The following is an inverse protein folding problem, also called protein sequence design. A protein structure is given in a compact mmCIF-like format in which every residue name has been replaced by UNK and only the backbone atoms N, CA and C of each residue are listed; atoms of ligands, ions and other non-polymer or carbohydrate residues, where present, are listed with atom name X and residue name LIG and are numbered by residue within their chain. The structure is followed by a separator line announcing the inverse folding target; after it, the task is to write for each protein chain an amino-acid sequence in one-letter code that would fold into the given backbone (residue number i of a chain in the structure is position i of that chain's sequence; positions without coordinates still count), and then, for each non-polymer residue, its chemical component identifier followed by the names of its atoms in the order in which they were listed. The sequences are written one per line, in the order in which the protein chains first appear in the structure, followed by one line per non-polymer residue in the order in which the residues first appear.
data_IF_222804191612
#
_entry.id   IF_222804191612
#
_cell.length_a   1.000
_cell.length_b   1.000
_cell.length_c   1.000
_cell.angle_alpha   90.00
_cell.angle_beta   90.00
_cell.angle_gamma   90.00
#
_symmetry.space_group_name_H-M   'P 1'
#
loop_
_entity.id
_entity.type
_entity.pdbx_description
1 polymer ?
#
# COMPACT_ATOMS: atom_id res chain seq x y z
N UNK A 1 -4.74 -33.25 -22.94
CA UNK A 1 -5.79 -32.01 -22.88
C UNK A 1 -7.05 -32.57 -22.41
N UNK A 2 -7.61 -32.06 -21.55
CA UNK A 2 -9.23 -32.71 -21.37
C UNK A 2 -10.21 -32.38 -22.33
N UNK A 3 -10.76 -32.87 -23.03
CA UNK A 3 -11.72 -32.75 -24.02
C UNK A 3 -13.37 -33.39 -23.40
N UNK A 4 -14.14 -32.80 -23.74
CA UNK A 4 -15.50 -33.02 -23.69
C UNK A 4 -15.92 -33.80 -24.56
N UNK A 5 -16.18 -35.01 -24.92
CA UNK A 5 -16.59 -35.90 -26.03
C UNK A 5 -15.60 -36.05 -26.84
N UNK A 6 -14.54 -35.61 -27.03
CA UNK A 6 -13.66 -36.08 -27.48
C UNK A 6 -13.27 -34.93 -28.51
N UNK A 7 -14.15 -33.39 -28.57
CA UNK A 7 -14.13 -32.84 -29.81
C UNK A 7 -13.93 -31.31 -28.92
N UNK A 8 -14.70 -30.96 -28.00
CA UNK A 8 -14.75 -29.94 -27.53
C UNK A 8 -13.27 -29.56 -25.82
N UNK A 9 -12.32 -28.74 -26.40
CA UNK A 9 -11.32 -28.65 -25.76
C UNK A 9 -11.97 -27.78 -24.32
N UNK A 10 -11.02 -28.02 -23.58
CA UNK A 10 -11.92 -27.57 -21.79
C UNK A 10 -11.03 -26.42 -21.80
N UNK A 11 -11.48 -25.30 -22.02
CA UNK A 11 -10.69 -24.09 -21.40
C UNK A 11 -10.43 -23.13 -20.02
N UNK A 12 -9.43 -23.35 -19.35
CA UNK A 12 -9.20 -22.55 -18.25
C UNK A 12 -9.50 -21.31 -18.49
N UNK A 13 -10.17 -20.55 -17.77
CA UNK A 13 -10.24 -19.00 -16.99
C UNK A 13 -9.21 -18.26 -16.01
N UNK A 14 -8.07 -17.63 -16.40
CA UNK A 14 -7.99 -16.52 -15.10
C UNK A 14 -8.79 -16.50 -14.37
N UNK A 15 -9.17 -16.25 -13.36
CA UNK A 15 -10.41 -15.28 -12.24
C UNK A 15 -9.18 -14.77 -11.09
N UNK A 16 -9.56 -13.31 -10.96
CA UNK A 16 -8.54 -12.92 -9.94
C UNK A 16 -9.29 -12.70 -8.71
N UNK A 17 -8.70 -12.40 -7.47
CA UNK A 17 -10.11 -11.85 -6.32
C UNK A 17 -8.45 -11.34 -5.57
N UNK A 18 -9.09 -10.21 -4.63
CA UNK A 18 -8.02 -9.72 -3.78
C UNK A 18 -8.64 -10.25 -2.43
N UNK A 19 -7.71 -10.82 -1.35
CA UNK A 19 -8.14 -10.94 -0.15
C UNK A 19 -7.33 -10.56 0.59
N UNK A 20 -8.04 -10.16 1.68
CA UNK A 20 -7.54 -9.27 2.96
C UNK A 20 -7.62 -10.47 4.26
N UNK A 21 -6.44 -10.62 4.77
CA UNK A 21 -6.18 -11.86 5.45
C UNK A 21 -5.84 -11.16 7.29
N UNK A 22 -6.45 -11.36 8.41
CA UNK A 22 -5.68 -10.98 9.72
C UNK A 22 -4.22 -11.85 9.77
N UNK A 23 -3.34 -11.18 10.19
CA UNK A 23 -1.98 -12.37 10.38
C UNK A 23 -1.96 -12.48 11.99
N UNK A 24 -1.54 -13.66 12.13
CA UNK A 24 -1.69 -14.20 13.83
C UNK A 24 -1.11 -13.22 14.93
N UNK A 25 -0.07 -11.84 14.35
CA UNK A 25 0.53 -11.13 15.28
C UNK A 25 1.12 -9.68 14.53
N UNK A 26 1.35 -9.11 15.37
CA UNK A 26 2.11 -7.74 14.82
C UNK A 26 3.04 -7.93 13.99
N UNK A 27 3.79 -7.21 12.80
CA UNK A 27 4.83 -7.42 12.20
C UNK A 27 5.63 -5.78 12.64
N UNK A 28 6.64 -5.75 13.18
CA UNK A 28 7.24 -4.92 13.69
C UNK A 28 7.91 -3.96 12.76
N UNK A 29 7.82 -2.64 12.66
CA UNK A 29 7.89 -1.55 11.12
C UNK A 29 9.52 -1.96 10.86
N UNK A 30 10.37 -1.94 11.61
CA UNK A 30 12.09 -2.29 11.69
C UNK A 30 12.26 -3.16 10.65
N UNK A 31 10.73 -4.49 10.43
CA UNK A 31 10.84 -5.61 9.59
C UNK A 31 10.77 -4.96 7.89
N UNK A 32 10.60 -4.00 7.54
CA UNK A 32 10.32 -3.62 6.37
C UNK A 32 11.88 -2.20 6.24
N UNK A 33 11.94 -2.76 4.57
CA UNK A 33 13.27 -2.13 4.55
C UNK A 33 12.63 -1.07 2.68
N UNK A 34 12.65 -0.42 2.53
CA UNK A 34 12.35 0.42 1.13
C UNK A 34 13.35 -0.37 0.23
N UNK A 35 12.82 -0.71 -1.09
CA UNK A 35 13.31 -1.42 -2.40
C UNK A 35 13.98 0.13 -2.87
N UNK A 36 15.45 -0.06 -3.27
CA UNK A 36 15.84 0.76 -3.95
C UNK A 36 15.60 0.88 -5.16
N UNK A 37 15.05 1.66 -5.66
CA UNK A 37 14.31 1.47 -7.30
C UNK A 37 15.09 2.82 -7.71
N UNK A 38 15.81 2.94 -8.50
CA UNK A 38 16.39 3.90 -9.29
C UNK A 38 15.41 4.47 -10.22
N UNK A 39 14.56 3.71 -11.01
CA UNK A 39 13.47 4.40 -11.85
C UNK A 39 12.40 5.28 -11.68
N UNK A 40 12.57 4.90 -10.47
CA UNK A 40 11.20 6.04 -9.67
C UNK A 40 11.81 6.99 -8.87
N UNK A 41 13.16 7.14 -8.57
CA UNK A 41 14.13 7.73 -7.61
C UNK A 41 14.59 8.96 -8.56
N UNK A 42 15.06 8.77 -9.84
CA UNK A 42 16.01 9.48 -10.82
C UNK A 42 15.23 10.55 -11.24
N UNK A 43 13.97 10.41 -12.00
CA UNK A 43 13.50 11.60 -12.76
C UNK A 43 12.67 11.93 -11.68
N UNK A 44 11.89 11.93 -10.42
CA UNK A 44 11.84 12.66 -9.09
C UNK A 44 12.81 13.05 -8.56
N UNK A 45 13.66 13.04 -8.84
CA UNK A 45 15.42 13.73 -7.95
C UNK A 45 15.19 13.39 -6.80
N UNK A 46 14.71 12.32 -6.13
CA UNK A 46 14.10 12.05 -4.64
C UNK A 46 15.65 11.22 -4.02
N UNK A 47 16.12 11.45 -2.40
CA UNK A 47 17.25 10.59 -1.76
C UNK A 47 16.02 9.53 -1.69
N UNK A 48 16.92 8.37 -1.03
CA UNK A 48 16.32 6.99 -0.50
C UNK A 48 15.61 7.30 0.23
N UNK A 49 15.69 7.94 1.43
CA UNK A 49 14.83 8.32 2.69
C UNK A 49 13.71 9.20 2.34
N UNK A 50 13.60 9.99 1.42
CA UNK A 50 12.24 10.92 0.64
C UNK A 50 11.34 9.52 0.59
N UNK A 51 12.13 8.78 -0.34
CA UNK A 51 11.24 7.90 -1.10
C UNK A 51 10.12 6.68 -0.01
N UNK A 52 10.78 6.37 0.56
CA UNK A 52 10.28 5.99 2.11
C UNK A 52 8.58 6.32 2.29
N UNK A 53 8.70 7.76 2.29
CA UNK A 53 7.19 9.15 2.50
C UNK A 53 6.35 8.89 1.33
N UNK A 54 7.14 8.22 0.19
CA UNK A 54 5.98 8.35 -1.47
C UNK A 54 5.06 7.53 -1.10
N UNK A 55 4.13 7.60 -2.72
CA UNK A 55 3.01 6.57 -2.33
C UNK A 55 3.73 5.35 -3.68
N UNK A 56 5.05 5.55 -4.32
CA UNK A 56 5.53 5.07 -4.83
C UNK A 56 6.74 3.61 -4.51
N UNK A 57 6.70 4.27 -2.87
CA UNK A 57 7.57 3.51 -2.11
C UNK A 57 7.36 1.79 -2.93
N UNK A 58 8.11 0.36 -2.41
CA UNK A 58 7.66 -0.24 -2.69
C UNK A 58 8.57 -0.63 -1.07
N UNK A 59 8.44 -2.10 -0.74
CA UNK A 59 9.14 -2.52 0.52
C UNK A 59 9.32 -3.85 0.26
N UNK A 60 10.66 -4.79 1.07
CA UNK A 60 10.87 -5.76 1.47
C UNK A 60 10.73 -6.24 3.34
N UNK A 61 10.02 -6.86 3.31
CA UNK A 61 10.05 -7.79 4.25
C UNK A 61 11.37 -8.59 4.91
N UNK A 62 11.99 -8.15 5.93
CA UNK A 62 13.50 -8.93 6.20
C UNK A 62 13.20 -10.39 6.29
N UNK A 63 13.79 -11.26 5.54
CA UNK A 63 13.14 -12.83 5.61
C UNK A 63 13.54 -13.11 6.76
N UNK A 64 14.37 -13.18 7.86
CA UNK A 64 15.14 -13.32 9.22
C UNK A 64 13.80 -13.48 10.01
N UNK A 65 13.16 -12.08 10.11
CA UNK A 65 12.38 -11.78 11.43
C UNK A 65 13.05 -11.39 12.11
N UNK A 66 14.06 -10.38 11.94
CA UNK A 66 14.90 -9.50 13.00
C UNK A 66 14.96 -8.54 12.90
N UNK A 67 15.59 -7.65 14.00
CA UNK A 67 16.03 -6.18 14.34
C UNK A 67 16.90 -5.78 13.20
N UNK A 68 17.97 -6.56 12.91
CA UNK A 68 18.66 -6.42 11.63
C UNK A 68 18.60 -6.89 10.37
N UNK A 69 19.19 -6.08 9.29
CA UNK A 69 18.60 -6.21 8.32
C UNK A 69 20.82 -7.08 8.07
N UNK A 70 20.51 -7.69 7.30
CA UNK A 70 21.70 -8.81 6.37
C UNK A 70 21.96 -8.42 5.28
N UNK A 71 22.60 -8.13 4.79
CA UNK A 71 23.10 -8.46 3.26
C UNK A 71 23.60 -9.41 2.91
N UNK A 72 23.24 -10.34 1.56
CA UNK A 72 23.74 -11.41 0.96
C UNK A 72 22.62 -12.40 0.63
N UNK A 73 23.55 -13.95 0.36
CA UNK A 73 23.02 -14.81 -0.24
C UNK A 73 22.78 -15.86 0.36
N UNK A 74 22.77 -15.57 2.11
CA UNK A 74 22.48 -16.86 3.03
C UNK A 74 21.25 -16.59 3.43
N UNK A 75 20.18 -16.04 2.92
CA UNK A 75 18.44 -16.09 2.83
C UNK A 75 17.75 -17.47 3.31
N UNK A 76 17.26 -17.73 4.21
CA UNK A 76 17.18 -19.01 4.97
C UNK A 76 15.62 -18.98 3.72
N UNK A 77 15.50 -20.47 3.65
CA UNK A 77 14.29 -21.49 2.80
C UNK A 77 13.51 -20.83 2.88
N UNK A 78 13.02 -20.82 4.23
CA UNK A 78 11.55 -20.34 5.01
C UNK A 78 11.85 -18.92 5.73
N UNK A 79 11.29 -17.97 4.76
CA UNK A 79 11.33 -16.49 5.25
C UNK A 79 9.83 -15.97 6.24
N UNK A 80 10.33 -14.83 7.03
CA UNK A 80 9.19 -13.94 6.97
C UNK A 80 7.85 -14.69 6.34
N UNK A 81 7.98 -13.95 4.92
CA UNK A 81 6.65 -14.01 4.00
C UNK A 81 6.11 -15.16 3.72
N UNK A 82 7.10 -16.07 3.66
CA UNK A 82 6.89 -18.09 3.85
C UNK A 82 5.64 -18.07 5.24
N UNK A 83 6.09 -17.55 6.58
CA UNK A 83 5.42 -17.99 7.60
C UNK A 83 3.70 -16.91 7.46
N UNK A 84 4.02 -15.85 6.77
CA UNK A 84 2.53 -14.66 7.09
C UNK A 84 1.73 -16.04 6.11
N UNK A 85 2.47 -15.97 4.88
CA UNK A 85 1.58 -16.51 3.46
C UNK A 85 1.09 -18.26 3.84
N UNK A 86 2.02 -18.86 4.71
CA UNK A 86 1.06 -20.19 5.23
C UNK A 86 0.17 -20.18 6.54
N UNK A 87 -0.18 -18.71 7.04
CA UNK A 87 -1.55 -19.00 7.41
C UNK A 87 -3.10 -18.18 6.67
N UNK A 88 -2.35 -17.84 5.26
CA UNK A 88 -3.97 -17.78 4.68
C UNK A 88 -3.83 -18.85 4.08
N UNK A 89 -5.50 -19.24 3.96
CA UNK A 89 -6.40 -20.44 3.10
C UNK A 89 -6.27 -20.24 1.87
N UNK A 90 -6.33 -21.59 1.17
CA UNK A 90 -6.81 -21.30 -0.36
C UNK A 90 -8.12 -21.34 -0.41
N UNK A 91 -8.65 -21.63 -1.59
CA UNK A 91 -10.29 -21.68 -2.28
C UNK A 91 -10.69 -22.44 -1.40
N UNK A 92 -10.26 -23.62 -0.38
CA UNK A 92 -11.17 -24.26 0.36
C UNK A 92 -11.53 -24.38 1.86
N UNK A 93 -10.81 -22.46 1.83
CA UNK A 93 -10.84 -21.91 3.53
C UNK A 93 -9.92 -22.15 4.29
N UNK A 94 -10.85 -21.66 5.57
CA UNK A 94 -10.33 -22.25 6.94
C UNK A 94 -10.03 -23.78 7.31
N UNK A 95 -11.14 -24.59 6.70
CA UNK A 95 -10.96 -25.84 6.91
C UNK A 95 -10.47 -26.68 5.87
N UNK A 96 -9.96 -26.11 5.63
CA UNK A 96 -9.04 -26.68 3.93
C UNK A 96 -8.15 -27.80 4.99
N UNK A 97 -8.03 -29.12 5.00
CA UNK A 97 -6.79 -30.13 5.52
C UNK A 97 -6.56 -30.92 3.76
N UNK A 98 -5.40 -30.64 3.22
CA UNK A 98 -4.90 -31.31 2.27
C UNK A 98 -3.63 -31.72 2.53
N UNK A 99 -2.85 -32.33 2.11
CA UNK A 99 -1.74 -32.97 1.53
C UNK A 99 -1.77 -33.85 0.59
N UNK A 100 -0.25 -32.71 -0.20
CA UNK A 100 0.33 -33.30 -1.53
C UNK A 100 1.32 -34.52 -1.15
N UNK A 101 0.63 -35.49 -1.91
CA UNK A 101 1.24 -36.72 -1.94
C UNK A 101 1.42 -37.61 -2.99
N UNK A 102 1.41 -36.63 -4.66
CA UNK A 102 2.07 -37.00 -5.70
C UNK A 102 3.02 -37.66 -5.89
N UNK A 103 3.03 -38.78 -6.46
CA UNK A 103 4.40 -39.81 -6.75
C UNK A 103 4.65 -40.37 -5.43
N UNK A 104 3.99 -40.35 -4.59
CA UNK A 104 4.31 -41.58 -2.93
C UNK A 104 5.19 -40.81 -2.58
N UNK A 105 5.35 -38.96 -3.31
CA UNK A 105 6.46 -38.12 -2.48
C UNK A 105 5.66 -36.97 -1.32
N UNK A 106 5.46 -37.53 -0.36
CA UNK A 106 4.29 -36.57 0.60
C UNK A 106 5.06 -35.65 0.77
N UNK A 107 4.67 -34.29 0.75
CA UNK A 107 5.29 -32.82 1.11
C UNK A 107 5.15 -32.58 2.78
N UNK A 108 6.42 -32.56 3.26
CA UNK A 108 6.85 -32.29 4.85
C UNK A 108 6.64 -30.74 4.70
N UNK A 109 6.62 -30.02 5.94
CA UNK A 109 6.87 -28.71 6.49
C UNK A 109 8.38 -28.32 6.34
N UNK A 110 9.00 -27.14 6.00
CA UNK A 110 10.36 -26.67 6.24
C UNK A 110 10.05 -25.60 7.17
N UNK A 111 8.74 -25.29 7.79
CA UNK A 111 8.38 -24.35 8.96
C UNK A 111 9.29 -24.75 10.08
N UNK A 112 10.12 -23.94 11.07
CA UNK A 112 10.92 -24.93 12.09
C UNK A 112 10.18 -24.71 13.09
N UNK A 113 8.66 -24.08 13.13
CA UNK A 113 7.92 -24.16 13.92
C UNK A 113 7.18 -25.15 14.02
N UNK A 114 6.97 -26.20 13.03
CA UNK A 114 5.86 -26.82 12.85
C UNK A 114 7.10 -28.39 12.10
N UNK A 115 6.13 -29.62 12.46
CA UNK A 115 6.69 -30.54 11.92
C UNK A 115 5.63 -31.90 11.16
N UNK A 116 6.00 -32.43 10.42
CA UNK A 116 5.24 -33.59 9.80
C UNK A 116 4.28 -33.06 8.48
N UNK A 117 3.38 -33.65 7.82
CA UNK A 117 3.11 -33.07 6.29
C UNK A 117 2.49 -32.01 6.10
N UNK A 118 2.93 -31.68 5.42
CA UNK A 118 2.24 -30.03 4.68
C UNK A 118 0.77 -29.97 4.33
N UNK A 119 0.19 -29.14 5.17
CA UNK A 119 -1.32 -28.83 5.05
C UNK A 119 -1.32 -27.87 3.78
N UNK A 120 -1.17 -28.49 2.37
CA UNK A 120 -1.28 -27.94 1.20
C UNK A 120 -2.22 -27.08 0.91
N UNK A 121 -2.77 -27.27 1.74
CA UNK A 121 -4.74 -26.50 1.21
C UNK A 121 -4.69 -24.51 1.51
N UNK A 122 -2.90 -24.26 2.50
CA UNK A 122 -2.29 -23.38 2.34
C UNK A 122 -1.85 -23.03 1.77
N UNK A 123 -1.41 -21.56 1.45
CA UNK A 123 -0.68 -20.87 0.72
C UNK A 123 0.64 -21.04 1.24
N UNK A 124 1.62 -21.79 0.46
CA UNK A 124 3.00 -21.81 0.21
C UNK A 124 3.65 -22.46 -0.67
N UNK A 125 5.23 -22.07 -0.58
CA UNK A 125 5.90 -21.89 -2.10
C UNK A 125 7.17 -23.29 -1.77
N UNK A 126 7.70 -23.49 -0.49
CA UNK A 126 8.42 -23.91 -0.53
C UNK A 126 7.82 -25.62 0.46
N UNK A 127 8.76 -26.35 0.55
CA UNK A 127 8.49 -28.05 1.07
C UNK A 127 9.30 -29.18 0.89
N UNK A 128 9.39 -30.25 1.42
CA UNK A 128 10.33 -30.99 1.57
C UNK A 128 10.01 -32.06 1.01
N UNK A 129 10.59 -33.35 0.47
CA UNK A 129 10.14 -35.10 0.16
C UNK A 129 11.34 -35.27 0.61
N UNK A 130 11.36 -36.55 1.09
CA UNK A 130 11.87 -37.53 1.50
C UNK A 130 13.11 -38.05 0.14
N UNK A 131 12.17 -38.48 -0.48
CA UNK A 131 13.66 -38.92 -1.63
C UNK A 131 14.21 -37.59 -2.30
N UNK A 132 15.59 -37.66 -2.42
CA UNK A 132 16.23 -37.04 -2.92
C UNK A 132 16.10 -36.95 -4.86
N UNK A 133 16.30 -35.87 -5.05
CA UNK A 133 16.29 -35.57 -6.89
C UNK A 133 17.69 -36.13 -7.52
N UNK A 134 18.11 -36.02 -8.28
CA UNK A 134 18.65 -36.42 -9.50
C UNK A 134 20.36 -35.63 -9.04
N UNK A 135 20.13 -34.36 -8.49
CA UNK A 135 20.79 -33.35 -7.78
C UNK A 135 21.16 -33.27 -6.38
N UNK A 136 20.51 -34.12 -5.67
CA UNK A 136 20.45 -34.64 -4.10
C UNK A 136 20.06 -33.52 -3.79
N UNK A 137 18.77 -32.82 -3.85
CA UNK A 137 18.32 -32.09 -3.55
C UNK A 137 17.04 -32.56 -2.78
N UNK A 138 16.47 -32.27 -1.44
CA UNK A 138 15.23 -32.84 -0.61
C UNK A 138 14.14 -31.72 -0.52
N UNK A 139 14.59 -30.29 -0.70
CA UNK A 139 13.63 -29.40 -0.50
C UNK A 139 13.47 -28.82 -1.89
N UNK A 140 12.17 -28.58 -2.21
CA UNK A 140 11.73 -28.11 -3.66
C UNK A 140 10.82 -26.65 -3.56
N UNK A 141 11.06 -26.05 -4.57
CA UNK A 141 10.47 -24.80 -4.69
C UNK A 141 8.89 -24.94 -5.81
N UNK A 142 8.18 -24.13 -5.14
CA UNK A 142 6.76 -23.85 -6.57
C UNK A 142 7.05 -22.98 -6.98
N UNK A 143 6.80 -22.64 -8.43
CA UNK A 143 7.52 -21.56 -9.12
C UNK A 143 8.65 -21.52 -9.38
N UNK A 144 8.94 -22.12 -10.49
CA UNK A 144 10.46 -22.72 -10.59
C UNK A 144 11.60 -21.14 -11.18
N UNK A 145 10.20 -19.96 -11.53
CA UNK A 145 11.33 -18.53 -11.42
C UNK A 145 10.34 -17.36 -11.10
N UNK A 146 9.59 -17.30 -10.10
CA UNK A 146 9.43 -16.28 -9.16
C UNK A 146 9.45 -16.84 -7.42
N UNK A 147 10.07 -15.86 -7.07
CA UNK A 147 9.54 -15.78 -5.33
C UNK A 147 8.77 -15.23 -4.85
N UNK A 148 7.64 -14.42 -5.36
CA UNK A 148 6.40 -13.87 -4.58
C UNK A 148 4.87 -14.77 -5.30
N UNK A 149 5.38 -16.35 -5.95
CA UNK A 149 4.59 -17.21 -6.43
C UNK A 149 4.03 -17.68 -5.40
N UNK A 150 2.75 -17.68 -4.57
CA UNK A 150 2.68 -18.83 -3.44
C UNK A 150 1.25 -19.85 -3.86
N UNK A 151 1.55 -21.03 -3.95
CA UNK A 151 -0.01 -22.24 -4.43
C UNK A 151 -0.23 -22.71 -2.83
N UNK A 152 -1.31 -22.93 -3.28
CA UNK A 152 -2.66 -23.85 -2.34
C UNK A 152 -3.13 -24.46 -2.94
N UNK A 153 -3.37 -25.97 -2.94
CA UNK A 153 -3.90 -27.11 -3.47
C UNK A 153 -5.61 -26.96 -3.18
N UNK A 154 -6.82 -27.13 -3.64
CA UNK A 154 -8.15 -27.01 -3.30
C UNK A 154 -9.00 -27.97 -4.10
N UNK A 155 -10.42 -28.55 -3.11
CA UNK A 155 -10.94 -29.15 -3.36
C UNK A 155 -12.30 -28.97 -4.59
N UNK A 156 -11.97 -27.54 -4.99
CA UNK A 156 -13.20 -27.07 -5.60
C UNK A 156 -13.06 -27.50 -6.90
N UNK A 157 -14.64 -27.99 -7.13
CA UNK A 157 -14.82 -28.03 -9.19
C UNK A 157 -14.33 -27.05 -9.56
N UNK A 158 -14.95 -25.80 -9.35
CA UNK A 158 -15.06 -24.66 -10.45
C UNK A 158 -13.19 -24.51 -10.75
N UNK A 159 -12.36 -25.41 -9.95
CA UNK A 159 -10.45 -25.08 -10.52
C UNK A 159 -10.28 -26.31 -10.94
N UNK A 160 -10.01 -25.91 -12.33
CA UNK A 160 -9.24 -26.70 -13.43
C UNK A 160 -8.00 -27.88 -12.70
N UNK A 161 -8.22 -29.13 -12.70
CA UNK A 161 -7.36 -29.47 -12.18
C UNK A 161 -5.98 -29.85 -13.44
N UNK A 162 -4.71 -29.80 -13.05
CA UNK A 162 -3.28 -30.60 -13.83
C UNK A 162 -3.48 -32.36 -13.52
N UNK A 163 -3.75 -33.30 -14.26
CA UNK A 163 -3.62 -34.72 -14.74
C UNK A 163 -2.43 -34.84 -14.93
N UNK A 164 -1.55 -35.74 -14.36
CA UNK A 164 -0.29 -35.94 -14.64
C UNK A 164 -0.32 -37.78 -14.41
N UNK A 165 0.29 -38.57 -15.68
CA UNK A 165 0.35 -39.62 -15.51
C UNK A 165 1.42 -40.43 -15.73
N UNK A 166 2.39 -40.68 -14.79
CA UNK A 166 3.21 -41.40 -14.86
C UNK A 166 3.92 -42.66 -15.13
N UNK A 167 4.12 -43.47 -15.88
CA UNK A 167 4.32 -45.17 -16.02
C UNK A 167 5.87 -45.54 -15.73
N UNK A 168 5.04 -46.34 -14.98
CA UNK A 168 6.74 -46.91 -14.67
C UNK A 168 6.78 -48.33 -14.81
N UNK A 169 8.10 -49.07 -15.43
CA UNK A 169 8.41 -50.43 -16.03
C UNK A 169 8.70 -50.33 -17.20
N UNK A 170 9.24 -51.91 -17.39
CA UNK A 170 9.14 -52.30 -18.70
C UNK A 170 8.06 -51.53 -19.91
N UNK A 171 8.82 -51.18 -21.05
CA UNK A 171 7.88 -50.59 -22.39
C UNK A 171 6.87 -51.66 -22.70
N UNK A 172 7.26 -52.70 -22.51
CA UNK A 172 5.81 -53.99 -22.62
C UNK A 172 4.61 -53.72 -22.05
N UNK A 173 4.44 -53.69 -20.42
CA UNK A 173 3.71 -53.59 -19.58
C UNK A 173 3.86 -52.30 -18.61
N UNK A 174 3.88 -51.47 -19.15
CA UNK A 174 4.04 -50.12 -17.89
C UNK A 174 2.34 -50.18 -16.92
N UNK A 175 3.49 -50.02 -15.99
CA UNK A 175 2.93 -49.48 -14.74
C UNK A 175 2.29 -48.37 -14.43
N UNK A 176 1.11 -47.53 -15.04
CA UNK A 176 0.64 -46.05 -14.74
C UNK A 176 0.00 -45.77 -13.77
N UNK A 177 0.39 -44.65 -12.78
CA UNK A 177 -0.40 -43.81 -11.85
C UNK A 177 -0.39 -42.92 -12.11
N UNK A 178 -2.00 -42.84 -12.50
CA UNK A 178 -2.88 -40.78 -12.77
C UNK A 178 -2.60 -40.16 -11.31
N UNK A 179 -2.10 -39.05 -11.27
CA UNK A 179 -2.50 -38.01 -10.16
C UNK A 179 -2.78 -36.77 -10.79
N UNK A 180 -4.44 -36.37 -10.28
CA UNK A 180 -5.06 -35.01 -10.46
C UNK A 180 -4.71 -34.56 -8.83
N UNK A 181 -4.39 -33.30 -9.65
CA UNK A 181 -4.32 -31.73 -8.43
C UNK A 181 -4.84 -30.68 -9.17
N UNK A 182 -5.35 -29.89 -8.01
CA UNK A 182 -5.86 -28.72 -8.41
C UNK A 182 -5.23 -27.85 -7.15
N UNK A 183 -4.74 -26.48 -7.96
CA UNK A 183 -4.04 -25.35 -7.16
C UNK A 183 -4.63 -24.52 -7.65
N UNK A 184 -4.68 -23.24 -6.54
CA UNK A 184 -5.00 -22.02 -6.45
C UNK A 184 -3.50 -21.32 -6.10
N UNK A 185 -3.29 -19.92 -6.76
CA UNK A 185 -1.73 -18.89 -6.88
C UNK A 185 -2.33 -17.79 -6.40
N UNK A 186 -1.57 -17.62 -5.59
CA UNK A 186 -1.42 -15.88 -4.94
C UNK A 186 0.20 -15.23 -5.00
N UNK A 187 0.01 -13.60 -4.67
CA UNK A 187 0.87 -13.18 -4.78
C UNK A 187 1.01 -11.80 -3.68
N UNK A 188 1.50 -11.88 -2.87
CA UNK A 188 1.20 -10.91 -1.91
C UNK A 188 1.71 -9.35 -2.56
N UNK A 189 0.23 -8.91 -2.10
CA UNK A 189 0.27 -7.01 -2.65
C UNK A 189 1.17 -5.84 -1.41
N UNK A 190 0.68 -6.20 -0.26
CA UNK A 190 0.72 -5.61 0.91
C UNK A 190 0.73 -5.94 1.81
N UNK A 191 0.96 -4.95 2.70
CA UNK A 191 0.54 -5.38 5.11
C UNK A 191 0.12 -4.41 4.94
N UNK A 192 -0.99 -3.97 5.43
CA UNK A 192 -2.08 -2.45 6.03
C UNK A 192 -1.67 -2.95 7.16
N UNK A 193 -1.65 -2.12 8.14
CA UNK A 193 -1.42 -1.68 9.33
C UNK A 193 -3.33 -1.36 9.65
N UNK A 194 -3.88 -1.98 10.44
CA UNK A 194 -5.38 -1.65 10.86
C UNK A 194 -5.27 -0.78 12.13
N UNK A 195 -6.01 0.38 12.64
CA UNK A 195 -5.91 1.45 13.59
C UNK A 195 -7.66 1.30 13.65
N UNK A 196 -7.36 1.62 15.44
CA UNK A 196 -9.02 1.80 15.90
C UNK A 196 -9.62 3.02 14.76
N UNK A 197 -9.07 3.56 14.42
CA UNK A 197 -9.55 4.92 13.87
C UNK A 197 -10.43 4.54 12.37
N UNK A 198 -10.45 3.02 12.10
CA UNK A 198 -11.28 2.72 11.07
C UNK A 198 -12.85 2.69 11.81
N UNK A 199 -12.82 2.41 12.91
CA UNK A 199 -13.99 2.18 13.37
C UNK A 199 -14.34 3.25 14.70
N UNK A 200 -13.67 4.28 14.80
CA UNK A 200 -13.97 5.45 15.35
C UNK A 200 -15.07 6.20 15.16
N UNK A 201 -16.34 6.40 15.67
CA UNK A 201 -17.71 7.10 15.62
C UNK A 201 -17.67 7.67 17.10
N UNK A 202 -17.17 8.88 16.90
CA UNK A 202 -17.59 9.52 18.11
C UNK A 202 -18.99 10.23 18.03
N UNK A 203 -19.19 10.16 17.25
CA UNK A 203 -20.39 11.25 16.90
C UNK A 203 -21.97 10.24 16.37
N UNK A 204 -21.38 8.81 17.02
CA UNK A 204 -22.52 8.12 17.05
C UNK A 204 -23.21 7.80 15.87
N UNK A 205 -22.87 7.81 14.36
CA UNK A 205 -23.14 8.07 13.07
C UNK A 205 -23.55 6.40 12.99
N UNK A 206 -25.02 6.49 12.49
CA UNK A 206 -25.42 5.29 12.05
C UNK A 206 -24.92 4.65 11.03
N UNK A 207 -24.75 3.20 11.19
CA UNK A 207 -24.05 2.35 9.83
C UNK A 207 -25.74 1.76 8.96
N UNK A 208 -25.98 2.04 8.02
CA UNK A 208 -26.93 1.71 7.36
C UNK A 208 -26.94 0.27 6.46
N UNK A 209 -25.70 -0.72 6.31
CA UNK A 209 -25.38 -1.63 6.08
C UNK A 209 -25.41 -1.35 4.92
N UNK A 210 -24.62 -2.21 3.62
CA UNK A 210 -24.33 -2.63 2.01
C UNK A 210 -25.41 -0.89 1.62
N UNK A 211 -24.28 -0.55 0.57
CA UNK A 211 -24.88 0.50 -0.48
C UNK A 211 -25.75 0.13 -1.17
N UNK A 212 -25.80 -1.10 -1.69
CA UNK A 212 -26.89 -1.84 -2.41
C UNK A 212 -28.05 -2.27 -2.23
N UNK A 213 -28.35 -2.43 -0.61
CA UNK A 213 -29.31 -2.54 -0.07
C UNK A 213 -30.40 -1.64 0.42
N UNK A 214 -31.99 -1.99 0.17
CA UNK A 214 -33.17 -0.94 0.69
C UNK A 214 -32.39 0.30 1.79
N UNK A 215 -32.35 -0.19 3.11
CA UNK A 215 -31.61 0.83 4.03
C UNK A 215 -30.62 1.58 3.65
N UNK A 216 -29.01 0.56 2.93
CA UNK A 216 -28.22 1.87 2.45
C UNK A 216 -28.42 2.73 1.57
N UNK A 217 -29.22 2.18 0.72
CA UNK A 217 -30.18 3.53 0.07
C UNK A 217 -30.14 4.81 0.55
N UNK A 218 -31.03 4.84 1.98
CA UNK A 218 -31.29 5.93 2.28
C UNK A 218 -30.41 7.06 2.76
N UNK A 219 -29.22 6.64 2.29
CA UNK A 219 -28.05 7.62 2.88
C UNK A 219 -28.38 8.84 2.01
N UNK A 220 -28.43 8.69 0.68
CA UNK A 220 -28.48 9.57 -0.84
C UNK A 220 -30.05 10.00 -1.08
N UNK A 221 -30.68 9.56 -0.33
CA UNK A 221 -31.96 10.13 -0.26
C UNK A 221 -32.41 11.50 -0.27
N UNK A 222 -33.80 11.87 -1.37
CA UNK A 222 -33.49 13.88 -1.40
C UNK A 222 -32.57 14.27 -2.00
N UNK A 223 -31.57 13.69 -2.71
CA UNK A 223 -30.82 14.25 -3.23
C UNK A 223 -29.53 14.44 -2.92
N UNK A 224 -29.19 14.10 -1.26
CA UNK A 224 -27.87 14.12 -0.53
C UNK A 224 -26.74 13.86 -0.97
N UNK A 225 -25.79 14.94 -0.94
CA UNK A 225 -24.55 14.59 -1.65
C UNK A 225 -23.15 14.70 -0.72
N UNK A 226 -23.60 14.68 0.34
CA UNK A 226 -22.46 15.13 1.45
C UNK A 226 -22.02 16.37 1.61
N UNK A 227 -23.26 17.67 1.55
CA UNK A 227 -22.97 19.01 1.53
C UNK A 227 -22.77 19.33 3.37
N UNK A 228 -22.34 20.27 3.26
CA UNK A 228 -22.52 21.10 4.99
C UNK A 228 -23.80 21.05 5.38
N UNK A 229 -25.18 21.37 5.01
CA UNK A 229 -26.03 21.41 4.88
C UNK A 229 -27.00 20.14 5.70
N UNK A 230 -28.22 20.77 6.52
CA UNK A 230 -28.88 19.37 6.87
C UNK A 230 -29.47 18.63 5.39
N UNK A 231 -30.13 19.02 4.50
CA UNK A 231 -30.74 18.76 3.45
C UNK A 231 -29.68 18.05 2.45
N UNK A 232 -28.44 18.69 2.18
CA UNK A 232 -27.32 17.93 1.40
C UNK A 232 -26.56 16.85 2.58
N UNK A 233 -26.27 17.17 3.34
CA UNK A 233 -25.56 15.88 4.66
C UNK A 233 -25.99 14.52 4.14
N UNK A 234 -25.13 13.85 3.88
CA UNK A 234 -25.72 12.15 3.96
C UNK A 234 -26.59 11.76 5.50
N UNK A 235 -26.86 10.88 5.15
CA UNK A 235 -28.27 10.21 6.53
C UNK A 235 -27.73 9.54 6.94
N UNK A 236 -26.53 9.83 7.56
CA UNK A 236 -25.63 8.13 8.26
C UNK A 236 -24.91 7.68 6.95
N UNK A 237 -24.64 6.62 7.52
CA UNK A 237 -23.29 5.74 6.14
C UNK A 237 -23.85 4.62 5.89
N UNK A 238 -22.98 4.46 5.12
CA UNK A 238 -23.05 3.14 4.36
C UNK A 238 -21.80 2.61 3.86
N UNK A 239 -21.65 0.97 3.59
CA UNK A 239 -20.65 0.41 2.50
C UNK A 239 -19.88 1.32 1.58
N UNK A 240 -20.55 1.76 0.88
CA UNK A 240 -20.21 2.82 -0.43
C UNK A 240 -19.44 4.33 0.44
N UNK A 241 -20.41 4.58 1.31
CA UNK A 241 -20.24 6.41 1.88
C UNK A 241 -19.28 6.17 3.34
N UNK A 242 -18.28 5.52 3.83
CA UNK A 242 -18.22 5.25 5.17
C UNK A 242 -17.23 6.19 5.34
N UNK A 243 -18.05 7.15 6.13
CA UNK A 243 -17.03 8.75 6.72
C UNK A 243 -17.61 8.71 8.41
N UNK A 244 -16.53 8.29 9.38
CA UNK A 244 -17.13 8.34 10.79
C UNK A 244 -16.12 9.14 11.34
N UNK A 245 -14.96 9.49 10.88
CA UNK A 245 -13.39 9.87 11.54
C UNK A 245 -14.09 11.45 11.38
N UNK A 246 -13.89 12.33 12.97
CA UNK A 246 -13.87 14.13 12.67
C UNK A 246 -13.06 14.23 11.90
N UNK A 247 -13.43 15.30 11.19
CA UNK A 247 -12.25 15.97 10.17
C UNK A 247 -11.77 16.97 11.29
N UNK A 248 -11.98 17.41 12.06
CA UNK A 248 -11.02 17.99 13.56
C UNK A 248 -10.11 17.00 13.72
N UNK A 249 -9.78 15.60 13.57
CA UNK A 249 -9.13 14.74 14.05
C UNK A 249 -7.52 15.11 13.27
N UNK A 250 -8.00 15.57 11.67
CA UNK A 250 -6.88 15.56 10.87
C UNK A 250 -6.57 17.39 10.90
N UNK A 251 -5.06 17.48 11.23
CA UNK A 251 -4.79 18.92 10.70
C UNK A 251 -4.24 18.94 9.53
N UNK A 252 -4.32 18.17 8.20
CA UNK A 252 -3.74 18.21 7.01
C UNK A 252 -4.90 17.28 6.09
N UNK A 253 -4.61 17.57 4.91
CA UNK A 253 -5.21 16.68 3.55
C UNK A 253 -4.44 15.46 3.61
N UNK A 254 -5.03 14.08 3.01
CA UNK A 254 -4.30 12.97 2.49
C UNK A 254 -2.83 13.67 1.94
N UNK A 255 -1.91 12.81 2.25
CA UNK A 255 -0.14 12.77 1.47
C UNK A 255 -1.02 12.22 0.17
N UNK A 256 -0.22 13.02 -1.65
CA UNK A 256 -0.47 12.75 -2.56
C UNK A 256 -1.77 12.32 -3.13
N UNK A 257 -2.76 13.30 -2.73
CA UNK A 257 -4.37 13.33 -4.36
C UNK A 257 -4.10 13.16 -5.26
N UNK A 258 -4.51 12.19 -6.14
CA UNK A 258 -4.66 11.28 -7.16
C UNK A 258 -5.98 11.71 -7.80
N UNK A 259 -6.08 12.65 -9.00
CA UNK A 259 -7.35 12.53 -9.31
C UNK A 259 -8.56 11.18 -8.91
N UNK A 260 -8.11 9.83 -9.24
CA UNK A 260 -8.73 8.78 -9.20
C UNK A 260 -8.61 8.38 -7.78
N UNK A 261 -8.31 9.48 -6.71
CA UNK A 261 -9.15 9.38 -5.36
C UNK A 261 -10.91 9.82 -5.16
N UNK A 262 -11.55 9.02 -5.48
CA UNK A 262 -12.89 10.07 -6.21
C UNK A 262 -13.73 10.08 -4.78
N UNK A 263 -12.86 10.61 -3.12
CA UNK A 263 -13.53 10.53 -2.14
C UNK A 263 -13.37 12.22 -1.80
N UNK A 264 -14.21 12.51 -1.59
CA UNK A 264 -14.18 14.23 -0.82
C UNK A 264 -13.57 14.21 0.48
N UNK A 265 -12.66 14.97 0.49
CA UNK A 265 -11.53 15.25 1.74
C UNK A 265 -12.83 15.61 2.97
N UNK A 266 -13.37 15.90 2.82
CA UNK A 266 -14.67 16.28 4.13
C UNK A 266 -15.78 16.23 3.57
N UNK A 267 -17.03 15.61 4.08
CA UNK A 267 -18.14 15.74 3.82
C UNK A 267 -19.69 15.65 5.18
N UNK A 268 -20.47 16.20 4.95
CA UNK A 268 -21.60 16.26 5.80
C UNK A 268 -22.12 14.75 6.28
N UNK A 269 -22.34 14.41 7.44
CA UNK A 269 -22.93 13.57 7.67
C UNK A 269 -24.47 13.65 8.96
N UNK A 270 -25.52 13.71 8.67
CA UNK A 270 -26.36 13.84 9.92
C UNK A 270 -25.94 12.78 10.98
N UNK A 271 -25.54 12.67 12.08
CA UNK A 271 -26.14 12.05 13.30
C UNK A 271 -27.67 11.63 13.75
N UNK A 272 -27.75 10.51 14.63
CA UNK A 272 -28.95 10.28 14.57
C UNK A 272 -29.99 11.17 15.29
N UNK A 273 -29.77 12.22 15.65
CA UNK A 273 -30.39 13.72 16.11
C UNK A 273 -30.58 14.21 15.11
N UNK A 274 -30.34 14.05 13.99
CA UNK A 274 -30.44 15.01 12.70
C UNK A 274 -29.35 16.28 12.90
N UNK A 275 -28.49 16.44 13.53
CA UNK A 275 -27.32 17.34 13.38
C UNK A 275 -25.56 16.36 12.65
N UNK A 276 -25.80 17.70 11.58
CA UNK A 276 -24.49 17.85 10.25
C UNK A 276 -23.00 17.57 11.03
N UNK A 277 -22.44 16.35 11.04
CA UNK A 277 -21.02 16.32 11.37
C UNK A 277 -20.18 16.28 10.13
N UNK A 278 -19.42 16.85 10.57
CA UNK A 278 -17.86 17.22 9.39
C UNK A 278 -17.04 15.83 9.72
N UNK A 279 -16.71 14.97 8.88
CA UNK A 279 -16.53 13.31 8.66
C UNK A 279 -15.52 13.61 7.76
N UNK A 280 -14.57 12.75 7.73
CA UNK A 280 -13.36 12.10 6.91
C UNK A 280 -13.85 11.00 6.59
N UNK A 281 -13.45 10.12 5.17
CA UNK A 281 -13.71 8.54 4.66
C UNK A 281 -13.08 7.77 6.46
N UNK A 282 -13.41 7.20 6.74
CA UNK A 282 -12.31 5.84 8.21
C UNK A 282 -12.15 4.52 7.32
N UNK A 283 -11.89 4.99 6.28
CA UNK A 283 -11.43 3.14 5.36
C UNK A 283 -9.61 3.42 5.60
N UNK A 284 -9.35 2.46 5.10
CA UNK A 284 -7.90 2.04 4.78
C UNK A 284 -7.03 3.26 3.59
N UNK A 285 -6.15 3.68 4.17
CA UNK A 285 -5.19 5.19 3.24
C UNK A 285 -3.85 4.70 3.29
N UNK A 286 -3.35 4.95 2.32
CA UNK A 286 -1.46 5.02 2.12
C UNK A 286 -1.34 5.78 3.54
N UNK A 287 -1.03 6.68 3.48
CA UNK A 287 -0.94 7.75 4.27
C UNK A 287 -1.75 8.34 5.53
N UNK A 288 -2.39 8.40 6.66
CA UNK A 288 -3.25 8.75 7.60
C UNK A 288 -2.77 10.47 6.87
N UNK A 289 -3.42 11.30 6.78
CA UNK A 289 -3.82 12.79 6.81
C UNK A 289 -2.72 13.20 8.35
N UNK A 290 -2.06 14.23 8.09
CA UNK A 290 -1.41 14.94 9.54
C UNK A 290 -2.52 15.15 11.18
N UNK A 291 -1.91 13.74 11.55
CA UNK A 291 -2.30 14.01 13.11
C UNK A 291 -1.38 15.25 13.88
N UNK A 292 -2.09 16.13 14.73
CA UNK A 292 -1.42 17.01 15.62
C UNK A 292 -0.52 16.31 16.64
N UNK A 293 0.56 16.80 16.48
CA UNK A 293 1.71 16.03 17.56
C UNK A 293 1.75 14.30 17.06
N UNK A 294 1.14 13.40 16.12
CA UNK A 294 1.73 12.12 15.65
C UNK A 294 2.99 12.47 14.99
N UNK A 295 2.19 12.91 13.72
CA UNK A 295 2.70 13.32 12.49
C UNK A 295 2.14 12.49 11.15
N UNK A 296 2.77 12.13 10.17
CA UNK A 296 1.91 11.70 8.96
C UNK A 296 2.67 10.05 9.46
N UNK A 297 1.59 9.34 9.57
CA UNK A 297 1.53 8.03 9.69
C UNK A 297 1.09 6.86 8.37
N UNK A 298 2.23 6.18 8.19
CA UNK A 298 2.18 5.22 7.04
C UNK A 298 1.05 3.95 7.34
N UNK A 299 0.06 3.24 6.36
CA UNK A 299 -0.75 2.37 6.92
C UNK A 299 -0.20 1.25 5.46
N UNK A 300 -0.49 1.85 4.86
CA UNK A 300 -0.44 0.68 3.69
C UNK A 300 1.32 0.56 3.00
N UNK A 301 1.93 -1.01 3.03
CA UNK A 301 3.23 -1.50 2.86
C UNK A 301 3.36 -2.32 1.68
N UNK A 302 3.01 -1.93 0.56
CA UNK A 302 3.30 -2.31 -1.17
C UNK A 302 4.50 -3.47 -0.85
N UNK A 303 4.34 -4.56 -0.84
CA UNK A 303 5.34 -5.51 -1.34
C UNK A 303 6.11 -5.58 -2.31
N UNK A 304 7.18 -5.31 -2.59
CA UNK A 304 8.12 -5.29 -4.51
C UNK A 304 7.88 -6.86 -4.97
N UNK A 305 6.89 -6.91 -6.19
CA UNK A 305 6.48 -8.09 -6.66
C UNK A 305 7.82 -8.17 -7.67
N UNK A 306 7.94 -9.04 -7.84
CA UNK A 306 9.10 -9.64 -9.03
C UNK A 306 8.85 -10.66 -9.63
N UNK A 307 8.59 -9.99 -10.57
CA UNK A 307 8.27 -10.47 -12.21
C UNK A 307 8.93 -10.33 -12.95
N UNK A 308 9.17 -11.28 -14.42
CA UNK A 308 9.15 -10.88 -15.63
C UNK A 308 9.16 -10.01 -16.14
N UNK A 309 7.89 -10.36 -17.01
CA UNK A 309 7.20 -9.64 -17.72
C UNK A 309 6.73 -8.45 -17.27
N UNK A 310 6.76 -7.05 -18.09
CA UNK A 310 6.41 -5.69 -18.04
C UNK A 310 7.54 -5.07 -16.53
N UNK A 311 8.88 -6.32 -16.37
CA UNK A 311 9.84 -5.92 -15.10
C UNK A 311 10.46 -4.39 -15.51
N UNK A 312 10.77 -3.56 -14.29
CA UNK A 312 11.16 -2.62 -14.05
C UNK A 312 12.71 -2.49 -14.56
N UNK A 313 13.64 -3.73 -14.75
CA UNK A 313 15.07 -3.60 -15.56
C UNK A 313 15.38 -3.13 -16.19
N UNK A 314 14.73 -2.56 -17.49
CA UNK A 314 15.49 -1.83 -18.55
C UNK A 314 15.33 -0.68 -17.83
N UNK A 315 14.60 0.29 -17.02
CA UNK A 315 14.37 1.46 -16.63
C UNK A 315 15.70 1.48 -15.42
N UNK A 316 15.66 0.46 -14.89
CA UNK A 316 16.84 0.58 -13.87
C UNK A 316 18.33 0.52 -14.48
N UNK A 317 18.28 -0.28 -15.61
CA UNK A 317 19.93 -0.63 -16.10
C UNK A 317 20.04 1.29 -16.70
N UNK A 318 19.15 1.98 -17.51
CA UNK A 318 19.18 3.37 -17.90
C UNK A 318 19.22 4.00 -16.60
N UNK A 319 18.70 3.73 -15.58
CA UNK A 319 18.57 4.87 -14.37
C UNK A 319 19.93 4.25 -14.24
N UNK A 320 20.63 3.31 -13.85
CA UNK A 320 22.29 2.93 -13.93
C UNK A 320 23.17 3.45 -14.36
N UNK A 321 22.61 3.34 -15.78
CA UNK A 321 23.88 4.14 -17.06
C UNK A 321 24.02 5.29 -16.61
N UNK A 322 22.45 6.21 -15.97
CA UNK A 322 22.44 7.58 -16.45
C UNK A 322 23.76 8.19 -14.85
N UNK A 323 23.21 7.01 -13.67
CA UNK A 323 24.16 7.19 -12.75
C UNK A 323 25.81 7.20 -12.88
N UNK A 324 25.93 6.49 -13.69
CA UNK A 324 27.63 5.99 -13.69
C UNK A 324 28.16 7.05 -14.97
N UNK A 325 27.30 7.40 -15.87
CA UNK A 325 28.01 8.21 -16.89
C UNK A 325 27.60 9.88 -16.26
N UNK A 326 26.69 10.28 -15.59
CA UNK A 326 26.36 11.43 -14.96
C UNK A 326 26.71 11.63 -13.48
N UNK A 327 27.73 11.00 -12.78
CA UNK A 327 27.94 10.29 -11.52
C UNK A 327 28.25 12.09 -10.87
N UNK A 328 28.42 13.17 -12.06
CA UNK A 328 28.66 14.14 -11.14
C UNK A 328 26.98 15.30 -11.02
N UNK A 329 26.45 14.65 -11.81
CA UNK A 329 24.72 15.47 -11.49
C UNK A 329 23.86 14.37 -10.54
N UNK A 330 23.97 13.10 -10.64
CA UNK A 330 22.95 12.24 -10.13
C UNK A 330 24.28 11.84 -8.59
N UNK A 331 24.81 12.58 -8.26
CA UNK A 331 25.65 11.93 -7.29
C UNK A 331 24.93 11.47 -5.91
N UNK A 332 24.06 12.63 -5.54
CA UNK A 332 22.95 12.52 -4.43
C UNK A 332 22.19 11.19 -5.04
N UNK A 333 22.12 10.13 -5.86
CA UNK A 333 20.88 9.08 -5.20
C UNK A 333 21.73 8.40 -4.64
N UNK A 334 23.28 8.13 -5.05
CA UNK A 334 24.19 7.00 -4.04
C UNK A 334 23.80 6.77 -2.41
N UNK A 335 24.17 5.69 -2.16
CA UNK A 335 23.61 5.79 -0.50
C UNK A 335 25.30 6.17 -0.33
N UNK A 336 26.18 5.40 -1.06
CA UNK A 336 27.61 5.66 -0.47
C UNK A 336 28.61 6.25 -1.10
N UNK A 337 29.69 7.16 -1.61
CA UNK A 337 30.01 7.10 -2.49
C UNK A 337 31.11 6.87 -3.41
N UNK A 338 31.23 6.45 -5.06
CA UNK A 338 32.12 5.89 -5.33
C UNK A 338 33.17 6.31 -5.94
N UNK A 339 34.44 5.82 -4.60
CA UNK A 339 35.39 5.70 -4.53
C UNK A 339 36.06 6.07 -3.49
N UNK A 340 36.87 5.85 -2.66
CA UNK A 340 37.59 5.81 -1.67
C UNK A 340 38.16 7.56 -1.36
N UNK A 341 37.92 8.69 -1.93
CA UNK A 341 38.67 9.41 -2.36
C UNK A 341 37.24 10.59 -1.88
N UNK A 342 36.71 10.43 -0.77
CA UNK A 342 36.24 11.79 -0.46
C UNK A 342 35.00 12.82 -1.27
N UNK A 343 34.78 12.74 -2.54
CA UNK A 343 34.06 13.79 -3.21
C UNK A 343 32.64 13.05 -2.55
N UNK A 344 31.62 13.94 -1.68
CA UNK A 344 30.71 14.17 -1.49
C UNK A 344 29.85 14.00 -2.12
N UNK A 345 28.80 12.92 -2.04
CA UNK A 345 27.64 12.63 -3.17
C UNK A 345 27.27 14.27 -3.38
N UNK A 346 26.78 14.52 -4.75
CA UNK A 346 26.07 16.11 -4.81
C UNK A 346 25.26 16.35 -3.97
N UNK A 347 24.79 17.19 -3.49
CA UNK A 347 23.38 17.72 -3.33
C UNK A 347 22.34 17.51 -4.32
N UNK A 348 21.04 17.11 -3.39
CA UNK A 348 20.21 16.30 -4.65
C UNK A 348 19.48 18.02 -5.08
N UNK A 349 19.19 17.85 -6.55
CA UNK A 349 19.24 19.23 -6.89
C UNK A 349 17.89 20.11 -6.59
N UNK A 350 18.31 21.20 -5.88
CA UNK A 350 17.31 21.86 -4.84
C UNK A 350 15.62 21.89 -5.94
N UNK A 351 14.91 21.55 -5.51
CA UNK A 351 13.62 21.28 -5.92
C UNK A 351 12.32 22.39 -5.06
N UNK A 352 11.20 22.78 -5.61
CA UNK A 352 10.01 23.64 -5.53
C UNK A 352 9.27 22.73 -4.49
N UNK A 353 8.83 22.81 -3.71
CA UNK A 353 8.19 22.49 -2.89
C UNK A 353 6.64 23.01 -3.10
N UNK A 354 5.48 22.03 -3.16
CA UNK A 354 4.46 22.70 -3.12
C UNK A 354 3.81 22.02 -2.22
N UNK A 355 3.15 23.67 -0.87
CA UNK A 355 2.34 23.06 0.10
C UNK A 355 1.18 23.48 -0.23
N UNK A 356 0.11 22.27 0.71
CA UNK A 356 -1.02 22.78 0.68
C UNK A 356 -1.70 23.29 1.75
N UNK A 357 -2.18 23.85 2.04
CA UNK A 357 -3.50 24.16 3.12
C UNK A 357 -4.47 23.46 3.72
N UNK A 358 -4.90 23.21 4.73
CA UNK A 358 -5.90 22.59 5.20
C UNK A 358 -7.47 23.34 4.76
N UNK A 359 -8.68 21.80 4.81
CA UNK A 359 -9.82 22.69 4.35
C UNK A 359 -10.16 23.84 5.03
N UNK A 360 -10.71 24.69 4.33
CA UNK A 360 -11.93 25.95 4.99
C UNK A 360 -12.92 25.18 5.43
N UNK A 361 -13.03 25.54 6.62
CA UNK A 361 -14.29 25.53 7.78
C UNK A 361 -15.50 26.14 7.43
N UNK A 362 -15.27 27.20 7.32
CA UNK A 362 -16.13 28.70 7.36
C UNK A 362 -17.67 28.41 5.84
N UNK A 363 -18.35 28.82 6.37
CA UNK A 363 -19.21 28.28 4.98
C UNK A 363 -20.13 30.05 4.98
N UNK A 364 -20.68 30.13 3.83
CA UNK A 364 -20.03 29.72 2.36
C UNK A 364 -18.62 30.64 2.35
N UNK A 365 -17.84 29.99 1.63
CA UNK A 365 -18.13 29.57 0.37
C UNK A 365 -18.36 27.76 0.32
N UNK A 366 -17.93 27.15 1.82
CA UNK A 366 -17.63 25.92 1.97
C UNK A 366 -16.78 25.23 2.41
N UNK A 367 -16.22 23.74 1.80
CA UNK A 367 -14.71 22.86 2.27
C UNK A 367 -14.10 23.24 1.17
N UNK A 368 -13.19 23.85 0.66
CA UNK A 368 -12.13 23.86 -0.24
C UNK A 368 -10.62 24.51 0.18
N UNK A 369 -9.82 23.93 -0.46
CA UNK A 369 -8.09 23.99 -0.22
C UNK A 369 -7.52 25.14 -1.17
N UNK A 370 -6.31 25.52 -0.97
CA UNK A 370 -5.38 26.23 -1.77
C UNK A 370 -4.13 25.99 -1.61
N UNK A 371 -3.31 26.05 -2.91
CA UNK A 371 -1.82 25.22 -2.74
C UNK A 371 -0.94 26.79 -3.03
N UNK A 372 0.37 26.37 -2.61
CA UNK A 372 1.36 27.54 -2.75
C UNK A 372 2.55 26.69 -3.03
N UNK A 373 3.53 27.41 -4.06
CA UNK A 373 4.61 26.86 -4.76
C UNK A 373 6.37 27.75 -3.59
N UNK A 374 6.74 27.11 -3.03
CA UNK A 374 7.76 27.48 -2.86
C UNK A 374 9.34 26.80 -3.35
N UNK A 375 10.27 27.71 -3.86
CA UNK A 375 11.16 27.69 -4.58
C UNK A 375 12.40 26.98 -3.66
N UNK A 376 13.13 26.29 -4.20
CA UNK A 376 13.91 25.63 -3.39
C UNK A 376 15.08 26.88 -2.51
N UNK A 377 15.04 27.66 -2.94
CA UNK A 377 16.34 28.59 -1.97
C UNK A 377 15.02 29.10 -1.15
N UNK A 378 13.89 29.81 -1.04
CA UNK A 378 13.02 29.56 -0.29
C UNK A 378 13.06 28.79 1.00
N UNK A 379 12.72 27.43 0.41
CA UNK A 379 12.78 26.08 1.33
C UNK A 379 14.15 26.72 2.34
N UNK A 380 15.31 26.07 1.66
CA UNK A 380 16.22 26.66 2.58
C UNK A 380 16.25 27.69 3.48
N UNK A 381 15.99 28.65 2.78
CA UNK A 381 15.73 29.97 3.91
C UNK A 381 14.98 30.14 5.41
N UNK A 382 13.94 29.17 4.92
CA UNK A 382 12.75 28.56 5.88
C UNK A 382 13.41 28.20 7.00
N UNK A 383 14.20 26.31 6.31
CA UNK A 383 14.24 26.00 7.02
C UNK A 383 15.15 25.94 7.70
N UNK A 384 16.59 26.94 7.13
CA UNK A 384 17.70 26.98 7.30
C UNK A 384 18.01 28.79 8.67
N UNK A 385 17.30 29.53 8.24
CA UNK A 385 17.52 30.70 9.06
C UNK A 385 15.90 31.30 9.48
N UNK A 386 14.82 30.41 9.53
CA UNK A 386 13.72 30.37 9.66
C UNK A 386 12.91 32.19 9.24
N UNK A 387 13.56 32.19 8.03
CA UNK A 387 12.79 32.80 7.48
C UNK A 387 11.23 32.32 6.79
N UNK A 388 10.66 33.62 6.66
CA UNK A 388 9.40 33.84 6.50
C UNK A 388 8.86 33.95 4.82
N UNK A 389 8.12 33.86 3.99
CA UNK A 389 7.62 34.10 3.02
C UNK A 389 6.08 34.17 2.61
N UNK A 390 5.75 35.29 1.67
CA UNK A 390 4.68 35.76 1.93
C UNK A 390 4.16 35.41 0.35
N UNK A 391 3.46 34.77 0.29
CA UNK A 391 3.13 33.43 -0.99
C UNK A 391 1.21 33.80 -1.55
N UNK A 392 1.03 34.36 -3.27
CA UNK A 392 -0.46 34.03 -3.33
C UNK A 392 -0.80 32.59 -2.85
N UNK A 393 -1.91 32.42 -3.05
CA UNK A 393 -2.34 30.60 -2.81
C UNK A 393 -3.16 30.69 -4.72
N UNK A 394 -3.22 29.66 -4.65
CA UNK A 394 -3.65 29.25 -5.95
C UNK A 394 -5.19 29.53 -5.55
N UNK A 395 -6.29 29.78 -7.10
CA UNK A 395 -7.55 29.94 -7.04
C UNK A 395 -8.23 28.98 -6.37
N UNK A 396 -9.15 29.00 -5.38
CA UNK A 396 -10.12 27.91 -4.54
C UNK A 396 -11.40 28.42 -4.19
N UNK A 397 -12.46 27.49 -4.83
CA UNK A 397 -13.37 28.26 -4.42
C UNK A 397 -13.84 29.94 -5.09
N UNK A 398 -13.33 30.00 -6.09
CA UNK A 398 -13.25 31.51 -6.27
C UNK A 398 -12.45 32.63 -6.04
N UNK A 399 -11.60 31.97 -5.29
CA UNK A 399 -10.54 33.14 -4.51
C UNK A 399 -9.13 32.42 -4.16
N UNK A 400 -8.70 33.75 -3.19
CA UNK A 400 -7.20 33.60 -3.18
C UNK A 400 -6.66 34.06 -1.63
N UNK A 401 -5.91 33.53 -1.18
CA UNK A 401 -5.51 33.74 0.02
C UNK A 401 -4.14 34.62 -0.15
N UNK A 402 -3.45 36.07 0.82
CA UNK A 402 -2.24 35.95 0.55
C UNK A 402 -1.46 35.38 2.50
N UNK A 403 -0.63 34.66 1.79
CA UNK A 403 -0.67 33.93 3.30
C UNK A 403 1.08 33.99 3.31
N UNK A 404 1.65 34.54 5.07
CA UNK A 404 2.60 34.27 4.97
C UNK A 404 3.22 32.63 5.60
N UNK A 405 4.65 32.06 5.20
CA UNK A 405 4.49 30.57 5.33
C UNK A 405 6.01 30.91 6.22
N UNK A 406 6.12 29.90 7.14
CA UNK A 406 6.98 29.62 7.91
C UNK A 406 7.50 28.43 8.85
N UNK A 407 8.48 27.65 8.74
CA UNK A 407 8.87 26.45 8.86
C UNK A 407 9.16 26.31 10.77
N UNK A 408 8.38 25.86 11.35
CA UNK A 408 8.80 25.58 13.13
C UNK A 408 8.31 24.31 13.31
N UNK A 409 9.33 23.95 14.38
CA UNK A 409 9.09 22.49 15.16
C UNK A 409 9.09 21.66 13.94
N UNK A 410 9.85 21.43 13.04
CA UNK A 410 9.48 20.29 11.93
C UNK A 410 8.52 20.40 11.33
N UNK A 411 7.74 21.62 11.33
CA UNK A 411 6.43 21.84 9.99
C UNK A 411 5.85 22.80 9.69
N UNK A 412 6.00 22.54 8.53
CA UNK A 412 5.09 24.26 7.45
C UNK A 412 3.98 24.99 8.22
N UNK A 413 3.73 26.26 8.54
CA UNK A 413 2.74 26.67 8.99
C UNK A 413 2.43 28.13 9.00
N UNK A 414 1.59 28.65 8.52
CA UNK A 414 0.58 29.85 8.49
C UNK A 414 0.48 30.64 9.28
N UNK A 415 2.03 31.65 9.02
CA UNK A 415 2.25 32.63 10.05
C UNK A 415 0.82 33.72 10.44
N UNK A 416 1.04 34.08 9.12
CA UNK A 416 -0.33 35.28 9.17
C UNK A 416 -1.15 34.93 7.61
N UNK A 417 -2.78 35.39 7.83
CA UNK A 417 -3.10 35.03 6.71
C UNK A 417 -4.16 35.92 6.21
N UNK A 418 -4.36 36.95 4.89
CA UNK A 418 -5.39 37.94 5.56
C UNK A 418 -5.10 39.16 6.59
N UNK A 419 -6.42 39.79 6.98
CA UNK A 419 -6.28 40.75 7.73
C UNK A 419 -7.60 39.94 9.13
N UNK A 420 -7.81 38.26 9.00
CA UNK A 420 -8.47 38.13 9.53
C UNK A 420 -8.12 36.74 10.23
N UNK A 421 -7.47 36.81 11.38
CA UNK A 421 -6.61 35.32 11.87
C UNK A 421 -7.05 35.30 13.29
N UNK A 422 -7.37 34.13 13.60
CA UNK A 422 -7.81 33.54 14.84
C UNK A 422 -6.88 32.36 15.19
N UNK A 423 -6.32 32.33 16.51
CA UNK A 423 -5.09 31.33 17.37
C UNK A 423 -5.18 29.87 16.69
N UNK A 424 -6.30 29.43 16.27
CA UNK A 424 -6.45 28.17 15.62
C UNK A 424 -7.29 28.10 14.39
N UNK A 425 -7.55 28.78 13.72
CA UNK A 425 -7.93 28.98 12.26
C UNK A 425 -7.43 30.01 11.49
N UNK A 426 -6.51 29.76 10.26
CA UNK A 426 -5.99 30.95 9.95
C UNK A 426 -7.01 31.61 8.06
N UNK A 427 -7.03 32.85 7.52
CA UNK A 427 -7.39 33.53 6.96
C UNK A 427 -9.16 33.65 7.24
N UNK A 428 -9.80 34.37 6.35
CA UNK A 428 -10.77 34.96 6.48
C UNK A 428 -12.15 33.51 6.05
N UNK A 429 -11.69 32.53 5.67
CA UNK A 429 -12.56 31.32 5.20
C UNK A 429 -11.95 30.54 6.50
N UNK A 430 -11.41 30.43 7.26
CA UNK A 430 -10.87 29.47 8.52
C UNK A 430 -10.10 28.24 8.07
N UNK A 431 -9.36 28.64 7.78
CA UNK A 431 -8.60 27.31 7.27
C UNK A 431 -7.31 27.09 8.40
N UNK A 432 -7.08 25.52 8.40
CA UNK A 432 -6.20 24.90 9.41
C UNK A 432 -4.97 25.88 9.28
N UNK A 433 -4.11 25.91 10.73
CA UNK A 433 -2.92 26.84 10.71
C UNK A 433 -1.71 25.59 9.57
N UNK A 434 -1.79 24.82 9.33
CA UNK A 434 -0.74 23.10 8.78
C UNK A 434 -0.43 23.62 7.44
N UNK A 435 0.42 23.26 7.15
CA UNK A 435 0.44 23.51 5.72
C UNK A 435 1.40 21.78 5.13
N UNK A 436 0.57 20.80 4.30
CA UNK A 436 1.03 19.93 3.67
C UNK A 436 2.13 20.14 2.40
N UNK A 437 3.34 19.02 2.45
CA UNK A 437 3.95 18.85 1.06
C UNK A 437 3.03 18.03 0.77
N UNK A 438 3.18 18.64 -0.85
CA UNK A 438 2.51 17.73 -2.21
C UNK A 438 3.55 17.02 -2.81
N UNK A 439 3.99 15.53 -1.69
CA UNK A 439 5.23 15.00 -2.69
C UNK A 439 4.36 13.92 -3.90
N UNK A 440 3.45 14.60 -4.23
CA UNK A 440 3.42 14.06 -6.01
C UNK A 440 3.50 14.66 -7.19
N UNK A 441 4.86 15.53 -6.67
CA UNK A 441 6.00 16.54 -7.73
C UNK A 441 7.33 15.40 -7.79
#
# INVERSE_FOLDING_TARGET
MEIINGTIPVFAQWNYRILCHPVSRDIPLNRFRVVDEFHTRLPSRRKYEEQASTRSARFQLNPKDSDKWTEGVNNPRFMLLDEIMSEIPGKDNYQGHLTDEAFELPAITIDPKKSGKLNAAYYHRWFKVMEKDAMGQSVRHRGYADENLFMAMTTQPKVAGMKLTTCKGPKKNPRCKSVSQKFSYAIPLEIIFMTPLNRWNPFDLEYKGPDKEAYGKTVFEGGRNGGNTPDKAYNGTNSRKYYQTPSAFFSGLEVSTDAADTTRNSVGVLDKKGAVRITRASGTRIFFPLISEVGVLRQRYPIMPVHGEGSPVWKELEATKDLLMKSKTYGYIYREPLGGSGVLPTEPPERPITLKMEDATRTPPGAHSHEITLTPDEVKLAKGKRQSFKKMTTTGAGHQHTITVVWRKGHWMIQHCDDTDTGKYKCRDRHGKYLNENINV
#
